data_IF_108031805692
#
_entry.id   IF_108031805692
#
_cell.length_a   1.000
_cell.length_b   1.000
_cell.length_c   1.000
_cell.angle_alpha   90.00
_cell.angle_beta   90.00
_cell.angle_gamma   90.00
#
_symmetry.space_group_name_H-M   'P 1'
#
loop_
_entity.id
_entity.type
_entity.pdbx_description
1 polymer ?
#
# COMPACT_ATOMS: atom_id res chain seq x y z
N UNK A 1 0.80 1.85 -38.08
CA UNK A 1 -0.33 1.42 -36.90
C UNK A 1 0.34 0.08 -36.53
N UNK A 2 1.61 -0.12 -35.84
CA UNK A 2 2.44 -1.18 -35.68
C UNK A 2 3.31 -1.17 -34.48
N UNK A 3 2.84 -0.55 -33.32
CA UNK A 3 4.13 -0.33 -32.38
C UNK A 3 3.62 -0.12 -31.12
N UNK A 4 2.27 -0.49 -30.52
CA UNK A 4 1.75 -1.00 -29.35
C UNK A 4 1.30 -2.75 -29.10
N UNK A 5 1.17 -3.28 -30.02
CA UNK A 5 1.23 -5.06 -29.21
C UNK A 5 2.44 -5.65 -28.78
N UNK A 6 1.88 -5.94 -27.27
CA UNK A 6 2.79 -6.64 -26.63
C UNK A 6 3.71 -7.58 -26.94
N UNK A 7 4.58 -7.57 -26.84
CA UNK A 7 5.51 -9.05 -26.63
C UNK A 7 5.55 -10.12 -25.94
N UNK A 8 4.55 -11.15 -25.73
CA UNK A 8 4.35 -12.03 -24.55
C UNK A 8 4.68 -13.12 -24.93
N UNK A 9 5.00 -13.96 -23.92
CA UNK A 9 5.43 -15.72 -24.18
C UNK A 9 4.74 -16.33 -22.89
N UNK A 10 4.65 -17.08 -22.99
CA UNK A 10 4.16 -17.68 -21.87
C UNK A 10 4.49 -19.46 -22.27
N UNK A 11 4.51 -20.19 -20.70
CA UNK A 11 4.49 -21.56 -20.83
C UNK A 11 4.13 -21.76 -19.57
N UNK A 12 4.10 -23.17 -19.56
CA UNK A 12 3.53 -24.20 -18.30
C UNK A 12 4.13 -24.45 -17.48
N UNK A 13 4.43 -24.24 -16.01
CA UNK A 13 5.25 -25.23 -15.18
C UNK A 13 4.53 -25.73 -14.10
N UNK A 14 5.56 -26.27 -13.69
CA UNK A 14 4.96 -27.52 -12.55
C UNK A 14 4.97 -26.29 -11.26
N UNK A 15 4.53 -26.67 -10.03
CA UNK A 15 4.27 -26.26 -8.96
C UNK A 15 5.47 -26.39 -8.09
N UNK A 16 6.46 -27.76 -8.58
CA UNK A 16 7.73 -27.97 -7.63
C UNK A 16 8.71 -27.39 -8.51
N UNK A 17 8.62 -27.12 -9.67
CA UNK A 17 10.05 -26.24 -10.72
C UNK A 17 9.48 -24.81 -10.16
N UNK A 18 8.44 -24.69 -9.66
CA UNK A 18 8.39 -22.84 -9.45
C UNK A 18 8.64 -22.85 -8.36
N UNK A 19 8.92 -23.70 -7.27
CA UNK A 19 9.36 -23.96 -5.88
C UNK A 19 11.10 -23.73 -6.17
N UNK A 20 10.73 -24.55 -7.01
CA UNK A 20 12.46 -24.73 -7.19
C UNK A 20 13.65 -23.28 -7.88
N UNK A 21 12.42 -22.54 -9.06
CA UNK A 21 12.73 -21.47 -9.34
C UNK A 21 12.50 -20.31 -8.27
N UNK A 22 11.48 -19.84 -7.45
CA UNK A 22 11.86 -19.50 -6.13
C UNK A 22 13.11 -19.53 -5.28
N UNK A 23 13.56 -20.90 -4.66
CA UNK A 23 14.86 -20.90 -4.32
C UNK A 23 15.67 -20.82 -4.52
N UNK A 24 15.77 -21.06 -5.58
CA UNK A 24 17.34 -20.43 -6.77
C UNK A 24 17.44 -18.86 -7.23
N UNK A 25 16.25 -18.39 -6.86
CA UNK A 25 16.27 -16.53 -6.87
C UNK A 25 15.84 -16.52 -8.32
N UNK A 26 15.49 -17.35 -9.04
CA UNK A 26 15.35 -17.18 -10.46
C UNK A 26 13.71 -16.48 -10.45
N UNK A 27 12.68 -16.92 -9.45
CA UNK A 27 11.57 -16.06 -9.24
C UNK A 27 11.87 -15.30 -8.09
N UNK A 28 11.31 -14.33 -8.53
CA UNK A 28 11.28 -12.85 -7.16
C UNK A 28 10.10 -12.39 -7.06
N UNK A 29 9.76 -12.66 -5.65
CA UNK A 29 8.51 -12.04 -5.15
C UNK A 29 9.09 -10.87 -3.92
N UNK A 30 8.78 -9.92 -4.47
CA UNK A 30 9.46 -8.30 -4.12
C UNK A 30 8.77 -8.44 -2.41
N UNK A 31 9.52 -8.11 -1.90
CA UNK A 31 9.00 -7.70 -0.22
C UNK A 31 8.08 -6.96 0.25
N UNK A 32 7.67 -5.90 -0.55
CA UNK A 32 6.57 -4.59 -1.14
C UNK A 32 5.30 -5.80 -1.03
N UNK A 33 4.84 -6.55 -2.33
CA UNK A 33 4.35 -7.80 -2.32
C UNK A 33 3.91 -8.85 -1.26
N UNK A 34 5.12 -9.28 -0.60
CA UNK A 34 4.69 -9.75 0.22
C UNK A 34 3.46 -9.43 1.70
N UNK A 35 4.06 -8.22 1.29
CA UNK A 35 2.72 -7.46 2.61
C UNK A 35 1.30 -7.56 2.17
N UNK A 36 0.98 -7.45 0.48
CA UNK A 36 -0.19 -7.76 0.15
C UNK A 36 -0.99 -8.95 0.46
N UNK A 37 -0.34 -10.18 0.97
CA UNK A 37 -0.71 -11.26 1.13
C UNK A 37 -2.04 -11.31 2.20
N UNK A 38 -2.92 -11.70 1.54
CA UNK A 38 -4.01 -11.42 2.65
C UNK A 38 -4.84 -13.15 2.93
N UNK A 39 -4.35 -14.10 2.05
CA UNK A 39 -5.54 -15.00 1.91
C UNK A 39 -5.53 -15.55 3.62
N UNK A 40 -6.35 -16.20 4.33
CA UNK A 40 -6.38 -16.72 5.75
C UNK A 40 -6.30 -18.02 5.51
N UNK A 41 -5.89 -18.92 6.42
CA UNK A 41 -5.74 -20.34 7.04
C UNK A 41 -6.82 -21.16 5.93
N UNK A 42 -7.94 -20.66 5.87
CA UNK A 42 -8.53 -21.55 5.12
C UNK A 42 -8.68 -21.42 3.58
N UNK A 43 -8.63 -20.07 2.97
CA UNK A 43 -8.59 -20.14 1.86
C UNK A 43 -6.78 -20.48 1.17
N UNK A 44 -6.01 -20.32 1.85
CA UNK A 44 -4.98 -21.43 1.32
C UNK A 44 -5.31 -22.58 1.06
N UNK A 45 -6.20 -23.04 2.33
CA UNK A 45 -6.01 -24.51 2.45
C UNK A 45 -7.21 -24.64 1.40
N UNK A 46 -7.90 -24.61 1.15
CA UNK A 46 -8.82 -24.46 0.03
C UNK A 46 -8.26 -24.67 -1.82
N UNK A 47 -7.12 -23.64 -1.88
CA UNK A 47 -6.66 -23.69 -2.81
C UNK A 47 -5.56 -24.22 -3.11
N UNK A 48 -4.93 -25.34 -1.87
CA UNK A 48 -4.60 -26.70 -1.78
C UNK A 48 -5.34 -27.60 -2.12
N UNK A 49 -6.59 -27.47 -1.47
CA UNK A 49 -7.38 -28.63 -1.91
C UNK A 49 -7.97 -28.84 -3.51
N UNK A 50 -7.89 -27.56 -4.18
CA UNK A 50 -8.27 -27.59 -5.32
C UNK A 50 -7.01 -27.89 -6.61
N UNK A 51 -5.73 -27.61 -6.11
CA UNK A 51 -4.22 -27.99 -6.31
C UNK A 51 -4.62 -30.07 -6.38
N UNK A 52 -5.12 -30.77 -5.33
CA UNK A 52 -4.83 -31.81 -5.60
C UNK A 52 -6.42 -32.43 -6.06
N UNK A 53 -7.38 -31.37 -6.16
CA UNK A 53 -8.67 -31.78 -7.15
C UNK A 53 -8.50 -31.71 -8.86
N UNK A 54 -7.27 -31.21 -8.97
CA UNK A 54 -6.86 -30.95 -10.69
C UNK A 54 -8.16 -30.28 -10.97
N UNK A 55 -8.38 -29.17 -10.37
CA UNK A 55 -9.29 -27.62 -10.82
C UNK A 55 -8.70 -26.68 -11.90
N UNK A 56 -9.14 -25.75 -12.39
CA UNK A 56 -8.36 -25.29 -13.39
C UNK A 56 -8.09 -23.79 -12.72
N UNK A 57 -6.66 -23.17 -12.59
CA UNK A 57 -6.42 -22.80 -11.90
C UNK A 57 -6.23 -21.31 -13.19
N UNK A 58 -6.65 -19.85 -12.56
CA UNK A 58 -5.85 -18.83 -13.42
C UNK A 58 -4.51 -18.82 -13.37
N UNK A 59 -4.10 -18.42 -14.74
CA UNK A 59 -2.56 -18.05 -14.91
C UNK A 59 -1.97 -17.03 -13.93
N UNK A 60 -0.71 -17.18 -14.00
CA UNK A 60 0.07 -16.38 -12.56
C UNK A 60 0.59 -15.59 -14.15
N UNK A 61 1.30 -13.79 -13.78
CA UNK A 61 1.87 -13.01 -14.58
C UNK A 61 3.55 -12.49 -14.38
N UNK A 62 4.43 -13.12 -14.74
CA UNK A 62 5.47 -12.56 -14.61
C UNK A 62 6.14 -10.96 -15.18
N UNK A 63 6.88 -10.48 -14.43
CA UNK A 63 8.13 -9.69 -15.43
C UNK A 63 9.48 -10.18 -15.65
N UNK A 64 9.69 -10.37 -17.23
CA UNK A 64 11.32 -10.48 -17.66
C UNK A 64 12.29 -9.43 -17.10
N UNK A 65 13.25 -9.82 -16.01
CA UNK A 65 14.20 -8.62 -16.14
C UNK A 65 15.54 -8.51 -16.98
N UNK A 66 16.67 -7.93 -17.35
CA UNK A 66 17.23 -7.71 -18.19
C UNK A 66 18.43 -8.76 -17.50
N UNK A 67 18.50 -8.95 -16.45
CA UNK A 67 19.31 -10.41 -15.59
C UNK A 67 18.79 -11.97 -16.38
N UNK A 68 17.26 -11.76 -16.42
CA UNK A 68 17.01 -13.39 -16.62
C UNK A 68 15.92 -13.46 -15.80
N UNK A 69 15.58 -12.75 -14.80
CA UNK A 69 14.86 -12.70 -13.31
C UNK A 69 13.66 -12.67 -13.68
N UNK A 70 12.57 -13.47 -12.65
CA UNK A 70 11.12 -13.50 -13.34
C UNK A 70 10.48 -12.59 -12.02
N UNK A 71 10.13 -11.34 -12.17
CA UNK A 71 9.55 -10.33 -10.86
C UNK A 71 8.00 -11.01 -11.32
N UNK A 72 7.37 -11.85 -9.80
CA UNK A 72 6.02 -11.80 -9.69
C UNK A 72 5.19 -10.52 -9.65
N UNK A 73 4.10 -10.89 -10.84
CA UNK A 73 3.16 -9.46 -10.80
C UNK A 73 1.80 -9.95 -10.29
N UNK A 74 1.20 -10.78 -11.02
CA UNK A 74 -0.02 -11.55 -10.27
C UNK A 74 -0.23 -12.34 -9.79
N UNK A 75 -1.14 -13.49 -9.36
CA UNK A 75 -0.33 -14.69 -9.02
C UNK A 75 -0.36 -14.42 -7.33
N UNK A 76 0.17 -13.67 -6.62
CA UNK A 76 0.97 -13.08 -5.18
C UNK A 76 0.34 -14.41 -4.11
N UNK A 77 -1.36 -14.39 -4.34
CA UNK A 77 -1.92 -15.37 -3.36
C UNK A 77 -1.56 -16.35 -3.58
N UNK A 78 -1.67 -17.01 -4.66
CA UNK A 78 -1.74 -18.86 -5.27
C UNK A 78 -0.38 -18.70 -4.81
N UNK A 79 0.69 -18.38 -5.40
CA UNK A 79 2.19 -18.49 -5.32
C UNK A 79 2.59 -19.08 -3.68
N UNK A 80 1.99 -17.41 -3.24
CA UNK A 80 2.79 -17.46 -1.49
C UNK A 80 2.02 -18.94 -0.68
N UNK A 81 1.18 -18.92 -1.16
CA UNK A 81 -0.37 -20.01 0.07
C UNK A 81 0.37 -21.43 -0.71
N UNK A 82 1.15 -21.90 -1.56
CA UNK A 82 1.95 -22.96 -1.82
C UNK A 82 3.29 -23.09 -1.88
N UNK A 83 4.09 -21.81 -1.58
CA UNK A 83 5.35 -21.38 -0.61
C UNK A 83 5.37 -21.35 0.73
N UNK A 84 4.08 -20.95 1.56
CA UNK A 84 4.30 -21.50 2.73
C UNK A 84 3.79 -22.81 3.34
N UNK A 85 2.82 -23.60 2.14
CA UNK A 85 2.65 -24.51 2.53
C UNK A 85 3.82 -25.80 2.73
N UNK A 86 4.78 -25.64 1.63
CA UNK A 86 5.74 -26.01 1.76
C UNK A 86 6.96 -25.85 2.66
N UNK A 87 6.35 -24.69 3.65
CA UNK A 87 7.51 -24.60 4.97
C UNK A 87 8.04 -23.14 4.36
N UNK A 88 8.23 -22.75 3.63
CA UNK A 88 8.85 -21.34 2.87
C UNK A 88 8.25 -20.53 3.36
N UNK A 89 9.27 -19.49 4.16
CA UNK A 89 9.06 -18.05 5.20
C UNK A 89 9.32 -17.12 3.99
N UNK A 90 8.72 -16.53 3.54
CA UNK A 90 8.69 -15.56 2.47
C UNK A 90 8.81 -14.02 3.65
N UNK A 91 10.10 -13.79 3.76
CA UNK A 91 10.54 -13.11 4.03
C UNK A 91 10.07 -11.18 4.24
N UNK A 92 8.84 -11.63 4.55
CA UNK A 92 7.64 -10.33 5.43
C UNK A 92 8.98 -9.32 6.32
N UNK A 93 9.57 -8.22 6.36
CA UNK A 93 10.27 -7.57 6.75
C UNK A 93 9.61 -7.05 8.06
N UNK A 94 9.24 -7.61 9.23
CA UNK A 94 9.07 -7.04 10.71
C UNK A 94 7.87 -6.26 11.08
N UNK A 95 6.49 -6.98 10.78
CA UNK A 95 5.78 -6.15 11.75
C UNK A 95 6.41 -6.96 13.16
N UNK A 96 7.60 -6.38 13.82
CA UNK A 96 7.92 -6.76 15.19
C UNK A 96 7.49 -5.70 15.87
N UNK A 97 7.22 -6.10 17.15
CA UNK A 97 6.38 -5.53 18.04
C UNK A 97 5.46 -5.48 18.15
N UNK A 98 4.52 -6.25 18.16
CA UNK A 98 2.92 -6.14 18.99
C UNK A 98 3.43 -5.83 20.07
N UNK A 99 3.09 -4.90 21.14
CA UNK A 99 3.04 -4.55 22.48
C UNK A 99 2.13 -5.76 22.95
N UNK A 100 2.68 -6.74 24.08
CA UNK A 100 2.14 -7.52 24.40
C UNK A 100 0.77 -7.54 25.37
N UNK A 101 1.15 -5.60 25.99
CA UNK A 101 -0.14 -4.86 26.40
C UNK A 101 -1.33 -4.45 26.47
N UNK A 102 -1.55 -4.27 24.56
CA UNK A 102 -2.29 -4.03 24.11
C UNK A 102 -3.23 -4.70 23.80
N UNK A 103 -4.40 -5.30 24.71
CA UNK A 103 -5.80 -5.77 24.86
C UNK A 103 -6.98 -5.64 23.97
N UNK A 104 -6.84 -4.34 23.18
CA UNK A 104 -7.77 -4.13 22.34
C UNK A 104 -7.28 -4.42 20.98
N UNK A 105 -5.68 -5.33 20.51
CA UNK A 105 -5.45 -5.72 19.21
C UNK A 105 -6.70 -6.76 18.64
N UNK A 106 -7.73 -6.71 18.24
CA UNK A 106 -8.42 -7.48 17.12
C UNK A 106 -7.39 -7.67 15.39
N UNK A 107 -6.61 -8.36 15.92
CA UNK A 107 -6.15 -8.72 14.42
C UNK A 107 -6.81 -9.59 13.50
N UNK A 108 -7.57 -9.07 12.41
CA UNK A 108 -8.78 -9.16 11.69
C UNK A 108 -8.02 -10.34 10.71
N UNK A 109 -6.87 -10.44 10.66
CA UNK A 109 -6.12 -11.66 10.07
C UNK A 109 -4.74 -12.33 10.59
N UNK A 110 -5.49 -13.88 11.00
CA UNK A 110 -4.59 -14.31 11.83
C UNK A 110 -2.95 -14.54 10.41
N UNK A 111 -1.82 -14.55 11.12
CA UNK A 111 -0.64 -14.82 10.01
C UNK A 111 -0.26 -16.33 10.05
N UNK A 112 -1.12 -17.16 9.55
CA UNK A 112 -0.82 -17.91 8.47
C UNK A 112 0.94 -18.57 8.67
N UNK A 113 1.30 -19.43 9.49
CA UNK A 113 3.13 -19.75 9.44
C UNK A 113 3.50 -20.62 8.75
N UNK A 114 4.51 -20.66 8.29
CA UNK A 114 4.84 -21.85 7.28
C UNK A 114 5.15 -22.83 7.79
N UNK A 115 4.32 -24.04 6.60
CA UNK A 115 4.44 -25.14 7.36
C UNK A 115 2.80 -25.33 7.53
N UNK A 116 2.17 -24.53 7.64
CA UNK A 116 0.42 -24.87 8.39
C UNK A 116 0.21 -26.41 7.51
N UNK A 117 -1.22 -26.58 9.13
CA UNK A 117 -1.90 -27.32 8.81
C UNK A 117 -3.36 -26.99 7.69
N UNK A 118 -3.40 -28.10 6.89
CA UNK A 118 -4.93 -27.61 6.10
C UNK A 118 -6.16 -27.46 7.20
N UNK A 119 -6.99 -26.40 6.79
CA UNK A 119 -7.99 -26.34 7.40
C UNK A 119 -9.42 -26.31 6.35
N UNK A 120 -10.26 -26.39 6.62
CA UNK A 120 -11.84 -26.00 5.64
C UNK A 120 -11.90 -26.58 4.16
N UNK A 121 -11.09 -27.52 4.66
CA UNK A 121 -11.20 -28.53 3.22
C UNK A 121 -12.55 -29.03 3.48
N UNK A 122 -13.30 -28.96 1.97
CA UNK A 122 -15.05 -29.30 2.07
C UNK A 122 -14.81 -30.38 1.17
N UNK A 123 -14.15 -30.79 0.18
CA UNK A 123 -14.19 -31.85 -0.52
C UNK A 123 -13.70 -33.00 0.00
N UNK A 124 -12.34 -32.97 -0.07
CA UNK A 124 -11.79 -33.84 0.44
C UNK A 124 -11.22 -33.55 2.31
N UNK A 125 -12.05 -34.02 2.81
CA UNK A 125 -12.35 -33.44 4.20
C UNK A 125 -10.86 -34.06 5.03
N UNK A 126 -10.39 -35.59 4.46
CA UNK A 126 -9.32 -36.38 4.87
C UNK A 126 -7.91 -35.21 5.04
N UNK A 127 -8.23 -34.10 4.29
CA UNK A 127 -6.99 -33.39 4.00
C UNK A 127 -6.83 -32.45 5.28
N UNK A 128 -7.88 -32.16 6.10
CA UNK A 128 -7.86 -31.18 7.42
C UNK A 128 -6.79 -31.69 8.53
N UNK A 129 -6.13 -31.14 9.08
CA UNK A 129 -5.04 -31.08 9.90
C UNK A 129 -4.09 -32.11 9.86
N UNK A 130 -3.36 -32.12 7.74
CA UNK A 130 -2.45 -32.72 7.58
C UNK A 130 -1.42 -30.94 7.20
N UNK A 131 -0.57 -31.18 7.67
CA UNK A 131 0.90 -30.43 6.99
C UNK A 131 1.41 -30.79 5.84
N UNK A 132 2.49 -30.57 4.87
CA UNK A 132 3.08 -30.81 3.40
C UNK A 132 3.12 -32.29 3.79
N UNK A 133 4.47 -32.48 5.02
CA UNK A 133 4.55 -33.53 5.69
C UNK A 133 4.28 -34.85 5.49
N UNK A 134 2.79 -34.63 5.87
CA UNK A 134 1.91 -35.90 6.52
C UNK A 134 0.98 -36.44 5.44
N UNK A 135 1.01 -35.40 4.10
CA UNK A 135 0.59 -35.46 2.66
C UNK A 135 1.03 -37.49 2.34
N UNK A 136 0.05 -38.04 2.19
CA UNK A 136 0.75 -39.59 1.57
C UNK A 136 1.74 -38.75 -0.32
N UNK A 137 2.30 -40.40 -0.22
CA UNK A 137 3.48 -39.98 -1.31
C UNK A 137 2.74 -39.34 -2.80
N UNK A 138 1.17 -40.19 -3.30
CA UNK A 138 0.33 -39.41 -4.18
C UNK A 138 0.50 -38.10 -4.22
N UNK A 139 -0.37 -37.74 -2.78
CA UNK A 139 -0.93 -36.62 -2.71
C UNK A 139 0.08 -35.65 -3.13
N UNK A 140 1.60 -35.88 -2.54
CA UNK A 140 3.11 -35.25 -2.45
C UNK A 140 3.13 -35.24 -4.15
N UNK A 141 3.03 -36.07 -4.58
CA UNK A 141 3.50 -36.08 -6.18
C UNK A 141 2.31 -35.41 -7.17
N UNK A 142 0.98 -35.73 -6.71
CA UNK A 142 0.15 -35.19 -7.43
C UNK A 142 0.36 -33.15 -7.43
N UNK A 143 -0.34 -32.73 -6.28
CA UNK A 143 0.49 -31.07 -6.16
C UNK A 143 1.85 -30.93 -6.13
N UNK A 144 3.03 -31.41 -6.27
CA UNK A 144 4.04 -31.16 -7.13
C UNK A 144 4.23 -31.13 -8.23
N UNK A 145 3.33 -32.15 -9.31
CA UNK A 145 3.11 -32.09 -10.71
C UNK A 145 1.97 -31.39 -11.20
N UNK A 146 0.96 -30.83 -10.33
CA UNK A 146 -0.08 -29.42 -11.03
C UNK A 146 0.75 -28.54 -11.78
N UNK A 147 0.38 -27.88 -12.86
CA UNK A 147 0.70 -26.97 -13.62
C UNK A 147 0.10 -26.11 -13.53
N UNK A 148 0.47 -24.53 -13.35
CA UNK A 148 0.27 -23.34 -13.42
C UNK A 148 0.68 -23.02 -15.42
N UNK A 149 0.18 -21.78 -15.33
CA UNK A 149 0.31 -21.53 -17.22
C UNK A 149 0.81 -19.87 -16.48
N UNK A 150 2.05 -19.93 -17.17
CA UNK A 150 2.96 -18.02 -16.40
C UNK A 150 2.69 -17.73 -18.05
N UNK A 151 2.25 -16.61 -17.70
CA UNK A 151 1.83 -15.06 -18.90
C UNK A 151 3.53 -14.35 -18.33
N UNK A 152 3.99 -14.53 -19.58
CA UNK A 152 5.46 -13.93 -19.07
C UNK A 152 5.75 -12.49 -20.25
N UNK A 153 5.41 -11.13 -18.81
CA UNK A 153 5.80 -10.22 -19.94
C UNK A 153 7.40 -10.13 -20.03
N UNK A 154 7.85 -9.93 -21.65
CA UNK A 154 9.37 -9.86 -21.91
C UNK A 154 10.00 -8.95 -21.72
N UNK A 155 11.00 -8.19 -21.63
CA UNK A 155 11.95 -7.58 -21.11
C UNK A 155 12.02 -6.42 -22.75
N UNK A 156 11.50 -6.71 -23.13
CA UNK A 156 11.39 -5.73 -24.98
C UNK A 156 9.99 -4.67 -24.57
N UNK A 157 9.25 -5.24 -24.05
CA UNK A 157 8.30 -4.18 -23.75
C UNK A 157 8.17 -3.09 -22.82
N UNK A 158 7.65 -2.06 -23.70
CA UNK A 158 8.52 -0.63 -22.90
C UNK A 158 7.69 -0.39 -21.48
N UNK A 159 8.25 0.01 -20.34
CA UNK A 159 7.73 0.27 -18.56
C UNK A 159 6.27 0.52 -19.17
N UNK A 160 5.60 1.70 -19.51
CA UNK A 160 4.41 2.35 -19.90
C UNK A 160 3.76 1.58 -20.04
N UNK A 161 3.81 0.47 -21.20
CA UNK A 161 3.08 -0.65 -21.71
C UNK A 161 2.21 -1.69 -20.72
N UNK A 162 3.83 -2.10 -20.01
CA UNK A 162 3.72 -2.50 -18.77
C UNK A 162 2.83 -2.00 -17.43
N UNK A 163 3.12 -1.41 -17.05
CA UNK A 163 2.45 -0.77 -16.39
C UNK A 163 1.06 -0.67 -16.58
N UNK A 164 0.54 0.36 -17.73
CA UNK A 164 -0.80 -0.08 -18.01
C UNK A 164 -1.48 -1.26 -18.09
N UNK A 165 -0.98 -2.41 -18.46
CA UNK A 165 -1.54 -3.91 -18.70
C UNK A 165 -1.77 -4.24 -17.23
N UNK A 166 -0.66 -3.81 -15.91
CA UNK A 166 -0.76 -4.27 -14.50
C UNK A 166 -1.77 -3.47 -14.06
N UNK A 167 -2.13 -2.14 -14.34
CA UNK A 167 -3.43 -1.48 -13.98
C UNK A 167 -4.74 -2.27 -14.09
N UNK A 168 -4.49 -2.41 -15.29
CA UNK A 168 -5.77 -3.32 -15.87
C UNK A 168 -6.26 -4.67 -15.08
N UNK A 169 -5.39 -5.37 -14.93
CA UNK A 169 -5.28 -6.67 -14.63
C UNK A 169 -6.08 -6.68 -13.32
N UNK A 170 -5.27 -5.50 -12.27
CA UNK A 170 -5.54 -5.62 -10.95
C UNK A 170 -6.79 -4.59 -10.55
N UNK A 171 -7.24 -4.08 -11.71
CA UNK A 171 -8.50 -3.08 -10.86
C UNK A 171 -9.71 -4.08 -11.46
N UNK A 172 -9.67 -5.29 -12.35
CA UNK A 172 -10.72 -6.30 -12.38
C UNK A 172 -11.06 -6.93 -11.50
N UNK A 173 -10.87 -6.98 -9.89
CA UNK A 173 -10.76 -7.93 -9.17
C UNK A 173 -10.31 -8.01 -7.90
N UNK A 174 -9.72 -7.21 -7.68
CA UNK A 174 -8.70 -6.91 -6.05
C UNK A 174 -9.54 -6.54 -5.17
N UNK A 175 -9.37 -6.84 -3.97
CA UNK A 175 -9.19 -6.61 -2.34
C UNK A 175 -8.33 -5.42 -2.21
N UNK A 176 -7.45 -4.95 -2.91
CA UNK A 176 -6.32 -4.27 -2.46
C UNK A 176 -6.96 -2.83 -2.49
N UNK A 177 -6.34 -1.91 -1.64
CA UNK A 177 -6.15 -0.22 -1.34
C UNK A 177 -6.15 -0.05 -2.88
N UNK A 178 -7.07 1.15 -3.00
CA UNK A 178 -6.06 2.04 -4.22
C UNK A 178 -4.55 2.69 -3.88
N UNK A 179 -3.84 2.73 -3.01
CA UNK A 179 -2.66 3.23 -2.64
C UNK A 179 -1.62 2.46 -3.06
N UNK A 180 -1.80 0.90 -2.83
CA UNK A 180 -1.71 -0.31 -2.72
C UNK A 180 -1.24 -0.62 -4.20
N UNK A 181 -2.91 -0.70 -4.71
CA UNK A 181 -2.49 -0.65 -6.30
C UNK A 181 -1.85 0.12 -7.11
N UNK A 182 -1.25 1.69 -6.44
CA UNK A 182 -0.62 2.27 -6.99
C UNK A 182 0.84 2.36 -6.55
N UNK A 183 0.82 2.00 -5.57
CA UNK A 183 2.67 1.64 -5.10
C UNK A 183 3.02 -0.01 -6.17
N UNK A 184 2.26 -0.40 -5.98
CA UNK A 184 2.40 -2.14 -6.78
C UNK A 184 3.04 -1.68 -8.14
N UNK A 185 1.67 -0.60 -8.58
CA UNK A 185 2.25 -0.57 -10.32
C UNK A 185 3.12 0.36 -11.07
N UNK A 186 3.64 1.60 -10.22
CA UNK A 186 4.57 2.68 -10.51
C UNK A 186 5.56 1.81 -10.10
N UNK A 187 6.15 1.13 -9.34
CA UNK A 187 7.40 0.21 -9.32
C UNK A 187 8.16 -0.20 -10.86
N UNK A 188 6.99 -0.58 -11.83
CA UNK A 188 7.18 -0.85 -12.88
C UNK A 188 7.40 0.49 -13.81
N UNK A 189 7.70 1.46 -13.13
CA UNK A 189 8.07 2.55 -13.90
C UNK A 189 9.35 3.04 -13.94
N UNK A 190 8.71 3.60 -12.33
CA UNK A 190 10.22 3.74 -11.60
C UNK A 190 10.07 3.77 -9.87
N UNK A 191 11.10 3.21 -9.20
CA UNK A 191 10.79 2.47 -8.06
C UNK A 191 10.99 4.18 -7.28
N UNK A 192 12.04 5.34 -7.69
CA UNK A 192 12.61 6.40 -7.16
C UNK A 192 11.41 7.12 -6.09
N UNK A 193 10.66 7.33 -7.04
CA UNK A 193 9.38 7.93 -6.03
C UNK A 193 8.63 7.49 -4.90
N UNK A 194 8.35 6.55 -5.21
CA UNK A 194 7.42 5.82 -4.42
C UNK A 194 8.15 5.26 -3.12
N UNK A 195 9.61 4.97 -3.36
CA UNK A 195 10.28 4.84 -2.12
C UNK A 195 10.58 5.49 -0.93
N UNK A 196 10.81 7.25 -1.91
CA UNK A 196 11.08 8.04 -1.24
C UNK A 196 9.50 8.56 -0.67
N UNK A 197 8.49 8.49 -1.09
CA UNK A 197 7.11 8.58 -0.49
C UNK A 197 7.32 7.84 1.05
N UNK A 198 7.54 6.49 0.75
CA UNK A 198 7.26 5.11 1.98
C UNK A 198 8.51 5.10 2.83
N UNK A 199 9.93 5.93 2.45
CA UNK A 199 10.75 6.58 3.51
C UNK A 199 9.77 7.29 4.26
N UNK A 200 9.49 8.51 3.82
CA UNK A 200 8.82 9.39 4.60
C UNK A 200 7.52 8.87 5.63
N UNK A 201 6.86 7.73 5.03
CA UNK A 201 5.71 7.44 5.73
C UNK A 201 6.13 6.62 6.76
N UNK A 202 7.70 6.09 7.09
CA UNK A 202 7.94 4.92 8.12
C UNK A 202 8.85 5.81 8.28
N UNK A 203 9.19 7.37 8.57
CA UNK A 203 9.90 8.08 9.58
C UNK A 203 9.32 8.20 10.79
N UNK A 204 10.08 7.87 11.85
CA UNK A 204 10.23 7.73 13.43
C UNK A 204 9.02 8.73 14.09
N UNK A 205 9.31 10.22 13.58
CA UNK A 205 8.62 11.21 14.20
C UNK A 205 7.39 11.66 13.19
N UNK A 206 7.08 11.02 11.75
CA UNK A 206 5.73 10.88 11.70
C UNK A 206 4.54 9.71 11.53
N UNK A 207 5.65 8.36 11.90
CA UNK A 207 4.67 7.52 12.65
C UNK A 207 4.11 7.86 14.14
N UNK A 208 5.13 8.30 14.65
CA UNK A 208 4.63 9.24 16.22
C UNK A 208 3.05 10.25 16.09
N UNK A 209 3.67 11.03 15.44
CA UNK A 209 2.61 12.26 14.74
C UNK A 209 0.79 11.43 14.26
N UNK A 210 1.15 10.20 13.29
CA UNK A 210 0.25 9.80 12.99
C UNK A 210 -0.45 8.22 14.20
N UNK A 211 -0.17 8.24 14.82
CA UNK A 211 -0.57 7.02 16.11
C UNK A 211 -2.20 6.89 15.79
N UNK A 212 -3.03 8.04 15.73
CA UNK A 212 -4.12 7.32 15.92
C UNK A 212 -4.35 6.90 14.91
N UNK A 213 -3.80 6.27 13.35
CA UNK A 213 -4.44 5.37 12.43
C UNK A 213 -4.44 3.98 13.31
N UNK A 214 -5.95 3.72 12.76
CA UNK A 214 -6.12 2.44 13.08
C UNK A 214 -5.65 1.21 12.40
N UNK A 215 -4.92 -0.42 13.00
CA UNK A 215 -4.52 -1.28 11.79
C UNK A 215 -5.06 -1.29 10.51
N UNK A 216 -6.00 -1.55 10.34
CA UNK A 216 -6.86 -1.11 8.60
C UNK A 216 -6.31 0.16 8.14
N UNK A 217 -6.49 0.78 8.37
CA UNK A 217 -5.33 2.46 8.10
C UNK A 217 -3.87 1.82 7.52
N UNK A 218 -2.84 1.36 8.60
CA UNK A 218 -1.51 0.80 8.29
C UNK A 218 -2.02 0.14 7.11
N UNK A 219 -2.17 -0.98 7.56
CA UNK A 219 -2.60 -2.57 6.23
C UNK A 219 -2.92 -1.83 5.00
N UNK A 220 -3.97 -0.86 4.72
CA UNK A 220 -3.91 -0.21 3.55
C UNK A 220 -2.81 0.53 2.96
N UNK A 221 -2.28 1.11 3.43
CA UNK A 221 -0.76 1.96 3.32
C UNK A 221 -1.46 3.73 3.27
N UNK A 222 -1.93 3.92 4.57
CA UNK A 222 -2.84 5.15 4.91
C UNK A 222 -1.42 6.35 4.85
N UNK A 223 -0.45 5.65 5.42
CA UNK A 223 0.85 6.86 5.45
C UNK A 223 1.10 6.74 3.98
N UNK A 224 1.22 6.05 3.53
CA UNK A 224 2.00 6.45 2.19
C UNK A 224 0.86 7.02 1.08
N UNK A 225 -0.35 7.07 1.43
CA UNK A 225 -1.58 7.90 0.88
C UNK A 225 -0.96 9.35 1.19
N UNK A 226 -0.93 9.41 2.12
CA UNK A 226 -1.31 11.34 3.05
C UNK A 226 -0.07 11.73 3.22
N UNK A 227 1.19 11.12 3.14
CA UNK A 227 2.63 11.29 2.44
C UNK A 227 2.34 12.06 1.15
N UNK A 228 1.67 11.09 0.22
CA UNK A 228 1.58 11.50 -1.41
C UNK A 228 0.39 12.81 -1.51
N UNK A 229 -0.89 12.79 -0.76
CA UNK A 229 -1.47 13.48 -0.73
C UNK A 229 -0.98 14.94 -0.61
N UNK A 230 0.18 14.93 0.45
CA UNK A 230 0.82 16.06 0.94
C UNK A 230 1.67 17.21 -0.03
N UNK A 231 2.51 16.03 -0.68
CA UNK A 231 3.05 16.65 -2.19
C UNK A 231 2.07 17.12 -3.04
N UNK A 232 1.34 16.18 -3.36
CA UNK A 232 -0.06 16.57 -4.44
C UNK A 232 -0.54 18.09 -4.51
N UNK A 233 -1.17 18.19 -3.26
CA UNK A 233 -1.48 19.56 -2.68
C UNK A 233 -0.74 20.61 -2.53
N UNK A 234 0.46 20.28 -2.07
CA UNK A 234 1.77 21.54 -2.34
C UNK A 234 1.81 21.97 -3.11
N UNK A 235 2.68 21.26 -4.34
CA UNK A 235 2.73 20.97 -5.63
C UNK A 235 1.53 21.93 -6.60
N UNK A 236 0.09 21.42 -6.10
CA UNK A 236 -1.09 21.99 -6.89
C UNK A 236 -1.52 23.52 -6.34
N UNK A 237 -1.39 23.89 -5.08
CA UNK A 237 -1.36 24.98 -4.16
C UNK A 237 -0.28 26.09 -4.77
N UNK A 238 0.52 25.87 -5.43
CA UNK A 238 1.93 26.42 -6.12
C UNK A 238 1.38 26.97 -7.69
N UNK A 239 1.28 25.92 -8.26
CA UNK A 239 0.74 26.12 -10.04
C UNK A 239 -0.62 26.36 -10.65
N UNK A 240 -1.04 27.28 -9.50
CA UNK A 240 -2.39 27.87 -9.61
C UNK A 240 -3.04 28.08 -11.47
N UNK A 241 -3.90 27.49 -11.75
CA UNK A 241 -4.77 27.69 -12.73
C UNK A 241 -6.48 27.71 -12.09
N UNK A 242 -6.99 28.08 -11.94
CA UNK A 242 -8.33 28.06 -11.41
C UNK A 242 -9.31 27.59 -12.45
N UNK A 243 -9.06 27.46 -13.74
CA UNK A 243 -9.75 26.56 -14.68
C UNK A 243 -9.85 25.25 -14.81
N UNK A 244 -9.09 24.76 -14.04
CA UNK A 244 -8.61 23.38 -13.87
C UNK A 244 -10.11 22.59 -13.14
N UNK A 245 -10.69 22.06 -13.99
CA UNK A 245 -11.72 21.30 -13.35
C UNK A 245 -10.98 19.79 -12.88
N UNK A 246 -10.72 19.78 -11.52
CA UNK A 246 -10.18 18.43 -11.09
C UNK A 246 -11.01 17.38 -11.74
N UNK A 247 -10.15 15.86 -11.43
CA UNK A 247 -10.92 14.59 -11.86
C UNK A 247 -11.19 14.07 -10.35
N UNK A 248 -11.31 12.90 -10.09
CA UNK A 248 -11.60 12.33 -8.29
C UNK A 248 -10.30 12.42 -7.82
N UNK A 249 -10.07 12.62 -6.88
CA UNK A 249 -8.28 12.75 -5.99
C UNK A 249 -7.70 11.61 -5.66
N UNK A 250 -8.82 10.22 -6.23
CA UNK A 250 -7.80 9.08 -6.27
C UNK A 250 -7.01 8.88 -7.88
N UNK A 251 -7.56 9.82 -8.84
CA UNK A 251 -7.20 10.00 -10.33
C UNK A 251 -5.88 10.57 -9.67
N UNK A 252 -6.43 12.11 -9.24
CA UNK A 252 -5.14 12.76 -9.53
C UNK A 252 -3.89 12.49 -8.98
N UNK A 253 -4.23 11.74 -7.45
CA UNK A 253 -3.20 11.34 -6.98
C UNK A 253 -2.18 10.17 -7.70
N UNK A 254 -3.26 8.71 -8.65
CA UNK A 254 -2.15 8.17 -9.43
C UNK A 254 -1.66 9.12 -10.44
N UNK A 255 -2.04 10.32 -11.04
CA UNK A 255 -1.52 11.16 -12.02
C UNK A 255 -0.34 11.59 -11.46
N UNK A 256 -0.39 12.39 -10.23
CA UNK A 256 1.18 13.43 -9.84
C UNK A 256 2.14 12.00 -9.63
N UNK A 257 1.77 10.41 -9.21
CA UNK A 257 2.55 9.81 -8.85
C UNK A 257 3.49 9.03 -10.38
N UNK A 258 2.68 9.34 -11.67
CA UNK A 258 2.94 9.00 -12.59
C UNK A 258 3.77 10.09 -13.34
N UNK A 259 3.34 11.73 -12.83
CA UNK A 259 4.33 12.85 -13.55
C UNK A 259 5.47 12.35 -13.05
N UNK A 260 5.64 13.01 -11.59
CA UNK A 260 6.85 12.50 -11.41
C UNK A 260 7.62 11.71 -11.31
N UNK A 261 7.17 10.50 -11.12
CA UNK A 261 8.29 9.42 -11.55
C UNK A 261 8.56 8.91 -13.37
N UNK A 262 8.02 9.75 -13.74
CA UNK A 262 8.09 10.23 -15.48
C UNK A 262 8.63 11.38 -16.12
N UNK A 263 9.12 12.34 -14.57
CA UNK A 263 9.98 13.13 -14.62
C UNK A 263 9.19 14.17 -15.36
N UNK A 264 7.86 14.36 -15.67
CA UNK A 264 6.90 15.26 -16.08
C UNK A 264 7.00 16.29 -15.01
N UNK A 265 6.84 16.75 -13.84
CA UNK A 265 6.91 17.10 -12.66
C UNK A 265 7.91 17.46 -12.13
N UNK A 266 9.18 18.23 -12.49
CA UNK A 266 10.47 18.28 -11.58
C UNK A 266 10.05 17.93 -10.08
N UNK A 267 10.81 17.63 -9.50
CA UNK A 267 11.02 16.96 -7.92
C UNK A 267 12.19 17.02 -7.47
N UNK A 268 12.59 17.89 -5.93
CA UNK A 268 13.62 18.25 -5.54
C UNK A 268 13.38 17.22 -3.99
N UNK A 269 14.08 15.91 -4.60
CA UNK A 269 13.97 15.24 -3.22
C UNK A 269 14.77 15.65 -2.13
N UNK A 270 15.83 15.77 -2.15
CA UNK A 270 16.26 15.86 -0.94
C UNK A 270 15.83 17.69 -0.39
N UNK A 271 15.58 18.41 -1.00
CA UNK A 271 15.04 19.86 -0.03
C UNK A 271 13.40 19.10 0.04
N UNK A 272 12.86 18.80 -0.67
CA UNK A 272 11.22 17.90 -0.11
C UNK A 272 11.93 17.11 0.75
N UNK A 273 12.69 16.55 1.37
CA UNK A 273 12.71 15.46 2.67
C UNK A 273 13.12 16.52 3.43
N UNK A 274 13.88 17.23 3.51
CA UNK A 274 14.40 18.21 4.47
C UNK A 274 13.09 19.25 5.19
N UNK A 275 12.15 19.94 4.17
CA UNK A 275 11.13 20.38 4.62
C UNK A 275 10.25 19.57 5.33
N UNK A 276 9.86 18.10 4.32
CA UNK A 276 8.78 17.64 5.30
C UNK A 276 9.22 16.72 6.79
N UNK A 277 10.39 16.67 6.85
CA UNK A 277 11.03 16.09 8.08
C UNK A 277 11.01 17.17 8.93
N UNK A 278 11.31 18.36 8.59
CA UNK A 278 11.49 19.41 9.64
C UNK A 278 9.52 20.08 9.58
N UNK A 279 8.91 19.94 9.16
CA UNK A 279 7.32 20.15 9.36
C UNK A 279 7.03 19.22 10.33
N UNK A 280 6.88 17.52 9.81
CA UNK A 280 6.83 16.91 11.34
C UNK A 280 7.33 16.89 12.34
N UNK A 281 8.59 17.44 12.23
CA UNK A 281 9.53 17.33 13.96
C UNK A 281 8.28 18.62 14.67
N UNK A 282 8.65 19.65 14.22
CA UNK A 282 7.36 21.23 14.41
C UNK A 282 6.33 20.78 14.99
N UNK A 283 5.19 19.94 14.22
CA UNK A 283 4.02 19.39 14.67
C UNK A 283 4.10 18.71 15.88
N UNK A 284 5.00 17.47 15.83
CA UNK A 284 5.29 16.47 16.88
C UNK A 284 5.52 17.30 17.85
N UNK A 285 6.67 18.14 18.40
CA UNK A 285 7.14 18.30 19.45
C UNK A 285 6.26 19.71 19.63
N UNK A 286 5.59 19.88 18.85
CA UNK A 286 4.26 21.33 19.33
C UNK A 286 2.92 20.81 20.02
N UNK A 287 2.27 19.68 19.29
CA UNK A 287 0.90 19.48 19.28
C UNK A 287 0.78 17.85 19.86
N UNK A 288 1.37 17.50 19.26
CA UNK A 288 1.56 15.73 18.68
C UNK A 288 0.93 15.35 18.01
N UNK A 289 0.43 13.90 18.31
CA UNK A 289 -0.22 13.39 17.50
C UNK A 289 -2.41 13.90 17.45
N UNK A 290 -2.34 14.56 18.87
CA UNK A 290 -3.61 15.43 18.67
C UNK A 290 -3.63 16.41 17.80
N UNK A 291 -3.09 16.81 17.40
CA UNK A 291 -2.95 17.93 16.17
C UNK A 291 -4.38 17.03 15.18
N UNK A 292 -4.04 15.97 13.89
CA UNK A 292 -4.67 14.82 13.65
C UNK A 292 -6.13 14.39 14.23
N UNK A 293 -6.35 14.64 15.29
CA UNK A 293 -7.23 13.58 16.15
C UNK A 293 -8.66 14.68 15.44
N UNK A 294 -10.02 14.07 16.22
CA UNK A 294 -11.14 14.60 15.97
C UNK A 294 -11.53 15.49 17.45
N UNK A 295 -12.37 16.40 17.24
CA UNK A 295 -12.97 17.00 18.87
C UNK A 295 -14.39 16.79 18.68
N UNK A 296 -14.61 16.28 19.79
CA UNK A 296 -16.45 16.07 20.14
C UNK A 296 -16.96 17.69 20.67
N UNK A 297 -18.42 18.12 20.27
CA UNK A 297 -18.93 19.45 21.06
C UNK A 297 -18.86 19.58 22.35
N UNK A 298 -18.30 18.59 22.63
CA UNK A 298 -18.23 18.78 24.72
C UNK A 298 -16.75 19.14 24.92
N UNK A 299 -15.79 19.20 23.44
CA UNK A 299 -14.15 19.26 23.46
C UNK A 299 -13.84 18.31 24.00
N UNK A 300 -14.03 17.42 24.04
CA UNK A 300 -13.52 15.82 24.08
C UNK A 300 -12.51 14.92 22.86
N UNK A 301 -11.37 14.87 23.22
CA UNK A 301 -10.27 14.85 22.49
C UNK A 301 -10.93 12.95 21.54
N UNK A 302 -11.26 12.62 20.19
CA UNK A 302 -11.21 11.58 19.91
C UNK A 302 -10.10 10.92 19.13
N UNK A 303 -9.87 9.77 20.24
CA UNK A 303 -7.99 9.30 19.74
C UNK A 303 -8.01 8.43 18.58
N UNK A 304 -9.02 8.95 17.22
CA UNK A 304 -8.88 9.04 16.19
C UNK A 304 -8.25 9.66 14.84
N UNK A 305 -7.40 9.23 13.98
CA UNK A 305 -7.05 9.74 13.06
C UNK A 305 -7.59 10.40 12.07
N UNK A 306 -8.10 11.94 11.76
CA UNK A 306 -9.18 12.77 10.94
C UNK A 306 -8.28 13.43 9.93
N UNK A 307 -8.59 12.69 8.40
CA UNK A 307 -7.54 12.82 7.25
C UNK A 307 -7.88 14.44 6.83
N UNK A 308 -9.10 15.37 7.19
CA UNK A 308 -9.17 16.58 6.79
C UNK A 308 -8.35 17.34 7.66
N UNK A 309 -7.86 17.16 8.89
CA UNK A 309 -7.12 18.00 10.07
C UNK A 309 -5.69 18.15 9.47
N UNK A 310 -5.34 16.67 9.30
CA UNK A 310 -3.98 16.48 8.40
C UNK A 310 -4.15 17.41 7.18
N UNK A 311 -4.91 17.05 6.06
CA UNK A 311 -4.76 17.91 5.18
C UNK A 311 -4.86 19.36 5.13
N UNK A 312 -5.44 19.77 6.38
CA UNK A 312 -5.46 21.18 6.43
C UNK A 312 -4.21 21.93 7.26
N UNK A 313 -3.82 21.20 8.22
CA UNK A 313 -2.90 21.67 9.02
C UNK A 313 -1.53 21.32 9.18
N UNK A 314 -0.89 20.13 8.00
CA UNK A 314 0.35 19.56 7.31
C UNK A 314 0.34 20.83 5.92
N UNK A 315 -0.54 21.45 5.51
CA UNK A 315 -0.75 22.37 4.00
C UNK A 315 -0.14 23.49 4.93
N UNK A 316 -0.92 23.98 5.98
CA UNK A 316 -1.07 25.39 6.70
C UNK A 316 0.39 25.74 7.11
N UNK A 317 1.19 24.51 7.55
CA UNK A 317 2.02 24.50 8.67
C UNK A 317 3.28 24.65 7.74
N UNK A 318 2.81 24.04 6.39
CA UNK A 318 3.85 23.70 5.25
C UNK A 318 5.13 24.90 4.86
N UNK A 319 4.33 26.58 5.51
CA UNK A 319 5.14 27.36 5.24
C UNK A 319 5.39 27.56 6.55
N UNK A 320 6.98 27.93 6.57
CA UNK A 320 7.67 27.80 7.62
C UNK A 320 7.25 29.28 8.72
N UNK A 321 6.78 30.53 8.07
CA UNK A 321 6.91 31.85 8.25
C UNK A 321 5.28 31.36 9.55
N UNK A 322 4.19 30.24 9.38
CA UNK A 322 3.71 29.89 10.08
C UNK A 322 3.57 29.10 11.25
N UNK A 323 4.55 28.52 11.25
CA UNK A 323 5.44 27.88 12.28
C UNK A 323 5.70 28.57 13.97
N UNK A 324 4.55 29.66 13.91
CA UNK A 324 4.88 30.40 15.48
C UNK A 324 4.59 29.41 16.76
N UNK A 325 5.73 29.50 17.66
CA UNK A 325 5.63 28.75 18.89
C UNK A 325 4.70 29.30 20.07
N UNK A 326 3.78 30.24 19.61
CA UNK A 326 2.90 31.39 20.46
C UNK A 326 1.07 30.63 19.98
N UNK A 327 1.65 29.59 18.99
CA UNK A 327 0.03 28.50 18.96
C UNK A 327 0.26 27.06 19.52
N UNK A 328 -0.80 27.76 20.37
CA UNK A 328 -1.24 26.73 21.57
C UNK A 328 -2.27 25.03 20.91
N UNK A 329 -2.28 24.56 21.28
CA UNK A 329 -2.94 23.33 20.98
C UNK A 329 -4.68 23.42 21.64
N UNK A 330 -5.00 24.45 21.96
CA UNK A 330 -5.82 24.74 22.23
C UNK A 330 -6.56 25.48 21.27
N UNK A 331 -5.42 26.49 20.77
CA UNK A 331 -6.48 27.30 19.72
C UNK A 331 -6.01 26.05 18.75
N UNK A 332 -5.57 25.42 18.43
CA UNK A 332 -6.02 24.20 17.15
C UNK A 332 -7.42 23.70 17.10
N UNK A 333 -7.60 23.37 18.56
CA UNK A 333 -8.94 22.50 18.92
C UNK A 333 -9.55 23.49 18.80
N UNK A 334 -9.85 25.13 19.11
CA UNK A 334 -10.75 26.10 19.13
C UNK A 334 -11.23 26.18 17.42
N UNK A 335 -10.20 26.17 16.56
CA UNK A 335 -10.38 26.27 14.75
C UNK A 335 -11.19 24.89 14.56
N UNK A 336 -10.72 23.75 15.01
CA UNK A 336 -11.18 22.02 14.61
C UNK A 336 -12.36 22.39 15.19
N UNK A 337 -13.31 22.96 16.39
CA UNK A 337 -14.33 23.27 16.46
C UNK A 337 -15.23 24.42 15.79
N UNK A 338 -14.81 24.95 15.24
CA UNK A 338 -15.62 26.14 14.85
C UNK A 338 -16.17 25.47 13.36
N UNK A 339 -17.27 26.34 13.24
CA UNK A 339 -18.40 25.80 12.34
C UNK A 339 -17.96 26.12 10.78
N UNK A 340 -17.17 27.11 10.34
CA UNK A 340 -16.58 27.35 9.15
C UNK A 340 -15.43 26.30 9.06
N UNK A 341 -14.95 25.83 9.88
CA UNK A 341 -13.56 24.36 9.35
C UNK A 341 -14.79 23.64 9.06
N UNK A 342 -15.68 23.33 10.30
CA UNK A 342 -16.44 21.48 9.91
C UNK A 342 -17.42 21.79 8.59
N UNK A 343 -17.53 23.01 7.86
CA UNK A 343 -17.77 22.96 6.37
C UNK A 343 -17.25 22.24 5.78
N UNK A 344 -15.83 21.95 5.55
CA UNK A 344 -14.91 21.68 4.84
C UNK A 344 -14.43 20.18 5.39
N UNK A 345 -14.92 19.65 5.47
CA UNK A 345 -14.66 18.14 5.55
C UNK A 345 -14.38 16.97 5.22
N UNK A 346 -14.75 17.32 3.79
CA UNK A 346 -14.71 16.16 2.61
C UNK A 346 -13.11 16.23 1.86
N UNK A 347 -12.96 15.34 1.76
CA UNK A 347 -11.09 15.57 1.48
C UNK A 347 -10.88 15.74 0.22
N UNK A 348 -11.54 16.48 -0.34
CA UNK A 348 -11.05 17.42 -1.85
C UNK A 348 -9.95 18.47 -2.10
N UNK A 349 -9.23 18.45 -2.95
CA UNK A 349 -8.23 19.70 -2.85
C UNK A 349 -8.76 21.34 -2.66
N UNK A 350 -9.77 21.70 -3.22
CA UNK A 350 -10.86 22.68 -2.97
C UNK A 350 -11.16 23.16 -1.41
N UNK A 351 -11.28 22.21 -0.80
CA UNK A 351 -11.50 21.65 0.52
C UNK A 351 -10.66 21.70 1.38
N UNK A 352 -9.28 21.25 0.99
CA UNK A 352 -8.53 21.35 1.78
C UNK A 352 -7.52 22.81 1.31
N UNK A 353 -7.97 23.50 0.60
CA UNK A 353 -7.34 25.08 0.56
C UNK A 353 -8.05 26.14 1.23
N UNK A 354 -9.63 25.63 1.29
CA UNK A 354 -10.81 26.19 2.30
C UNK A 354 -9.96 26.15 3.58
N UNK A 355 -9.57 24.81 4.06
CA UNK A 355 -9.44 24.81 5.26
C UNK A 355 -8.31 25.63 5.87
N UNK A 356 -6.90 25.75 5.05
CA UNK A 356 -5.52 26.32 5.00
C UNK A 356 -6.27 27.79 5.22
N UNK A 357 -7.79 28.87 4.32
CA UNK A 357 -7.83 29.66 4.42
C UNK A 357 -8.35 29.91 5.77
N UNK A 358 -9.39 29.09 6.27
CA UNK A 358 -9.86 29.42 7.34
C UNK A 358 -8.77 29.05 8.99
N UNK A 359 -7.66 28.32 8.76
CA UNK A 359 -6.70 28.34 9.42
C UNK A 359 -5.72 29.29 9.87
N UNK A 360 -5.93 29.95 8.48
CA UNK A 360 -4.56 31.21 8.38
C UNK A 360 -5.83 32.75 9.08
N UNK A 361 -6.75 32.88 8.87
CA UNK A 361 -7.91 33.55 9.44
C UNK A 361 -7.94 33.38 11.29
N UNK A 362 -8.04 32.42 11.13
CA UNK A 362 -8.36 31.76 13.11
C UNK A 362 -7.06 32.47 13.93
N UNK A 363 -5.74 31.80 13.62
CA UNK A 363 -4.67 31.91 13.56
C UNK A 363 -4.02 33.26 14.21
N UNK A 364 -4.85 34.32 13.13
CA UNK A 364 -4.34 35.48 13.38
C UNK A 364 -5.85 36.52 14.56
N UNK A 365 -6.46 35.92 14.63
CA UNK A 365 -7.62 36.27 15.71
C UNK A 365 -7.08 36.22 16.96
#
# INVERSE_FOLDING_TARGET
MAQNKLVRRNFDISFNELYDMYNDGELVIKPEFQRLFRWSLTQQSLFIESLLLDMPIPPIYVDEQEDGRYVLVDGLQRISSYLNFRGITLDSPELTAIDPDDDDCEIDFERVEPGFQLSGCEIIDDLNGKEFDELSIEEKRQLKRTFIRVEVLTKENPKEIKYHMFKRLNSGGSLLSKQELRNSNIRMIDEKFINFINELANSEDFVELTHYMTESDKQQMKRAEVVLRFFLFKNKFINDNPDVRMGFLDDELTTYLEEVSSQKVPFEYETEKENFLSLVSYLKNHFGSVIFSGISKNNTISKRFVQYNYDGFMQYFSKESNRDSSITLDKINEIKNSDEYKQYRTGGLENSRKRVEVIAGKVNE
#
